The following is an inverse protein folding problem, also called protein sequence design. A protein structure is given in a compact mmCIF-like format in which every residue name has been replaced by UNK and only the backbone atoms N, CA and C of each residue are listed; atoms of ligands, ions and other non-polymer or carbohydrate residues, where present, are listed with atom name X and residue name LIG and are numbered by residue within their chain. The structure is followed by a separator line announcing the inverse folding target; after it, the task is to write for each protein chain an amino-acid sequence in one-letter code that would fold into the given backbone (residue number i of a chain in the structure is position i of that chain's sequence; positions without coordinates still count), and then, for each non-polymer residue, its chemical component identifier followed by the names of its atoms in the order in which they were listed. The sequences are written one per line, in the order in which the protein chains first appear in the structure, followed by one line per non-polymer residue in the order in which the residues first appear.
data_IF_977916128546
#
_entry.id   IF_977916128546
#
_cell.length_a   1.000
_cell.length_b   1.000
_cell.length_c   1.000
_cell.angle_alpha   90.00
_cell.angle_beta   90.00
_cell.angle_gamma   90.00
#
_symmetry.space_group_name_H-M   'P 1'
#
loop_
_entity.id
_entity.type
_entity.pdbx_description
1 polymer ?
#
# COMPACT_ATOMS: atom_id res chain seq x y z
N UNK A 1 -12.52 12.11 -26.79
CA UNK A 1 -11.18 11.55 -25.91
C UNK A 1 -11.00 11.76 -24.56
N UNK A 2 -11.56 10.94 -23.62
CA UNK A 2 -11.87 11.12 -22.37
C UNK A 2 -11.05 12.14 -21.64
N UNK A 3 -10.97 13.59 -20.74
CA UNK A 3 -10.39 14.30 -20.25
C UNK A 3 -10.52 14.00 -18.74
N UNK A 4 -9.34 12.87 -18.48
CA UNK A 4 -9.58 12.39 -17.03
C UNK A 4 -7.83 13.69 -16.05
N UNK A 5 -8.69 13.80 -15.43
CA UNK A 5 -7.63 14.91 -14.97
C UNK A 5 -6.15 13.91 -14.16
N UNK A 6 -5.39 14.61 -14.62
CA UNK A 6 -4.10 13.86 -14.09
C UNK A 6 -3.77 13.41 -12.95
N UNK A 7 -4.47 14.01 -11.68
CA UNK A 7 -4.50 13.24 -10.82
C UNK A 7 -5.21 12.08 -10.81
N UNK A 8 -6.09 12.43 -11.53
CA UNK A 8 -6.81 10.96 -11.28
C UNK A 8 -6.57 9.40 -12.25
N UNK A 9 -5.89 9.82 -13.10
CA UNK A 9 -5.10 8.94 -13.96
C UNK A 9 -3.90 8.25 -13.03
N UNK A 10 -3.47 9.21 -12.48
CA UNK A 10 -2.28 8.82 -11.41
C UNK A 10 -2.47 7.98 -10.44
N UNK A 11 -3.82 8.31 -9.73
CA UNK A 11 -4.81 7.13 -8.75
C UNK A 11 -5.29 6.63 -8.96
N UNK A 12 -5.67 6.13 -10.39
CA UNK A 12 -6.24 4.82 -10.77
C UNK A 12 -4.96 3.98 -11.13
N UNK A 13 -3.52 4.29 -11.93
CA UNK A 13 -2.64 3.30 -12.36
C UNK A 13 -1.62 3.05 -10.68
N UNK A 14 -1.68 3.83 -9.91
CA UNK A 14 -1.03 3.65 -8.57
C UNK A 14 -2.39 2.27 -8.08
N UNK A 15 -3.31 2.77 -8.23
CA UNK A 15 -4.30 1.72 -7.43
C UNK A 15 -4.26 0.25 -8.24
N UNK A 16 -4.34 0.39 -9.68
CA UNK A 16 -4.43 -0.62 -10.60
C UNK A 16 -2.92 -1.54 -10.35
N UNK A 17 -1.89 -1.19 -9.86
CA UNK A 17 -0.61 -1.75 -9.69
C UNK A 17 -0.28 -2.20 -7.90
N UNK A 18 -0.90 -1.59 -6.88
CA UNK A 18 -1.15 -2.10 -6.05
C UNK A 18 -2.51 -3.04 -5.68
N UNK A 19 -3.43 -2.96 -6.03
CA UNK A 19 -4.07 -3.80 -6.18
C UNK A 19 -4.02 -5.63 -5.83
N UNK A 20 -3.04 -6.03 -7.38
CA UNK A 20 -2.41 -7.41 -6.77
C UNK A 20 -1.94 -7.70 -5.43
N UNK A 21 -0.80 -6.98 -4.97
CA UNK A 21 -0.04 -6.54 -3.65
C UNK A 21 -1.17 -7.42 -2.59
N UNK A 22 -2.06 -6.08 -2.55
CA UNK A 22 -3.03 -5.79 -1.94
C UNK A 22 -3.57 -7.31 -1.37
N UNK A 23 -4.70 -7.76 -2.46
CA UNK A 23 -4.81 -9.13 -2.75
C UNK A 23 -4.46 -10.00 -2.07
N UNK A 24 -3.16 -10.46 -2.30
CA UNK A 24 -2.05 -11.39 -1.80
C UNK A 24 -2.03 -11.39 -0.43
N UNK A 25 -2.05 -10.68 0.20
CA UNK A 25 -1.49 -10.40 1.37
C UNK A 25 -2.84 -10.03 2.24
N UNK A 26 -4.15 -10.01 1.93
CA UNK A 26 -5.27 -9.70 2.56
C UNK A 26 -5.75 -11.29 2.48
N UNK A 27 -5.82 -12.47 1.42
CA UNK A 27 -6.18 -13.27 0.84
C UNK A 27 -5.36 -14.89 1.78
N UNK A 28 -3.81 -14.04 2.06
CA UNK A 28 -2.94 -14.86 3.20
C UNK A 28 -3.29 -14.77 4.56
N UNK A 29 -3.87 -13.42 4.89
CA UNK A 29 -4.51 -13.77 5.83
C UNK A 29 -6.00 -14.10 6.48
N UNK A 30 -7.14 -14.30 5.44
CA UNK A 30 -8.00 -14.90 5.06
C UNK A 30 -7.95 -16.22 5.17
N UNK A 31 -6.76 -17.06 4.70
CA UNK A 31 -6.60 -18.69 4.21
C UNK A 31 -5.88 -18.71 5.92
N UNK A 32 -5.41 -17.97 6.49
CA UNK A 32 -4.80 -18.37 8.28
C UNK A 32 -6.19 -18.23 8.78
N UNK A 33 -7.09 -17.52 8.72
CA UNK A 33 -8.24 -17.37 9.97
C UNK A 33 -8.94 -18.85 9.71
N UNK A 34 -9.21 -19.37 10.62
CA UNK A 34 -10.03 -20.67 10.57
C UNK A 34 -11.36 -20.52 10.55
N UNK A 35 -12.02 -21.48 9.38
CA UNK A 35 -13.23 -21.03 9.01
C UNK A 35 -14.35 -21.28 9.80
N UNK A 36 -13.95 -21.88 11.15
CA UNK A 36 -14.94 -22.27 11.80
C UNK A 36 -15.37 -21.24 12.68
N UNK A 37 -14.58 -19.93 13.23
CA UNK A 37 -15.21 -18.84 13.43
C UNK A 37 -16.34 -18.39 13.56
N UNK A 38 -16.38 -18.13 11.50
CA UNK A 38 -17.42 -17.48 10.82
C UNK A 38 -18.94 -18.47 10.90
N UNK A 39 -18.63 -19.44 10.89
CA UNK A 39 -19.64 -20.58 11.00
C UNK A 39 -20.25 -20.58 12.03
N UNK A 40 -19.62 -20.45 13.43
CA UNK A 40 -20.15 -20.26 14.71
C UNK A 40 -20.52 -18.94 14.64
N UNK A 41 -20.51 -17.95 14.44
CA UNK A 41 -21.26 -16.37 13.94
C UNK A 41 -22.72 -16.87 13.74
N UNK A 42 -22.50 -17.39 12.40
CA UNK A 42 -23.58 -17.70 11.73
C UNK A 42 -24.45 -18.22 12.14
N UNK A 43 -24.26 -20.02 13.04
CA UNK A 43 -25.02 -20.24 13.42
C UNK A 43 -25.53 -20.18 14.82
N UNK A 44 -24.62 -19.27 15.31
CA UNK A 44 -25.81 -17.76 16.62
C UNK A 44 -26.31 -17.02 16.45
N UNK A 45 -26.52 -17.11 14.78
CA UNK A 45 -27.68 -16.23 14.51
C UNK A 45 -26.98 -14.94 13.55
N UNK A 46 -26.14 -14.98 13.58
CA UNK A 46 -25.31 -13.81 12.66
C UNK A 46 -26.18 -13.74 11.18
N UNK A 47 -26.57 -13.01 10.31
CA UNK A 47 -26.23 -12.97 9.11
C UNK A 47 -24.53 -13.19 8.52
N UNK A 48 -24.51 -13.80 6.87
CA UNK A 48 -23.16 -13.93 6.69
C UNK A 48 -22.10 -12.50 6.39
N UNK A 49 -22.89 -11.44 6.14
CA UNK A 49 -22.59 -10.24 6.16
C UNK A 49 -22.11 -9.55 7.70
N UNK A 50 -22.83 -9.65 8.44
CA UNK A 50 -22.78 -9.21 9.94
C UNK A 50 -21.51 -10.06 10.43
N UNK A 51 -21.35 -11.41 9.93
CA UNK A 51 -20.66 -12.87 10.58
C UNK A 51 -18.92 -11.65 9.60
N UNK A 52 -19.12 -11.23 8.55
CA UNK A 52 -17.59 -10.90 7.92
C UNK A 52 -17.31 -9.50 8.89
N UNK A 53 -18.38 -8.71 9.01
CA UNK A 53 -18.00 -7.24 9.52
C UNK A 53 -17.35 -7.54 11.11
N UNK A 54 -18.37 -8.19 12.03
CA UNK A 54 -17.93 -8.35 13.47
C UNK A 54 -17.48 -9.51 13.58
N UNK A 55 -16.89 -9.95 12.92
CA UNK A 55 -15.81 -11.51 13.24
C UNK A 55 -14.52 -11.78 12.33
N UNK A 56 -14.83 -11.71 10.89
CA UNK A 56 -13.54 -11.89 10.15
C UNK A 56 -12.94 -10.77 9.91
N UNK A 57 -13.32 -9.53 9.93
CA UNK A 57 -12.76 -7.86 9.47
C UNK A 57 -12.06 -7.57 10.78
N UNK A 58 -12.25 -7.87 11.90
CA UNK A 58 -11.25 -7.53 12.89
C UNK A 58 -10.50 -8.24 13.44
N UNK A 59 -10.51 -9.34 12.70
CA UNK A 59 -9.59 -10.67 13.16
C UNK A 59 -8.40 -10.78 12.32
N UNK A 60 -8.75 -10.26 10.81
CA UNK A 60 -8.20 -10.17 9.52
C UNK A 60 -7.33 -8.57 9.68
N UNK A 61 -7.36 -7.89 10.56
CA UNK A 61 -7.58 -6.47 10.69
C UNK A 61 -5.71 -6.06 9.87
N UNK A 62 -4.86 -7.22 11.27
CA UNK A 62 -3.75 -6.99 11.38
C UNK A 62 -2.94 -7.48 9.28
N UNK A 63 -3.34 -8.73 8.67
CA UNK A 63 -3.21 -8.65 7.45
C UNK A 63 -3.91 -7.27 6.56
N UNK A 64 -4.78 -6.82 6.84
CA UNK A 64 -5.36 -5.42 5.93
C UNK A 64 -4.47 -4.51 6.77
N UNK A 65 -4.02 -4.01 7.45
CA UNK A 65 -2.78 -3.24 8.01
C UNK A 65 -1.67 -3.06 7.19
N UNK A 66 -0.92 -4.69 7.25
CA UNK A 66 0.12 -5.13 6.06
C UNK A 66 -0.02 -4.83 4.97
N UNK A 67 -1.20 -4.88 4.55
CA UNK A 67 -1.34 -4.40 3.04
C UNK A 67 -1.24 -3.49 3.19
N UNK A 68 -1.73 -2.55 3.58
CA UNK A 68 -1.83 -1.23 3.44
C UNK A 68 -0.36 -0.65 3.40
N UNK A 69 0.52 -0.72 4.07
CA UNK A 69 1.53 -0.02 4.11
C UNK A 69 2.44 -0.75 2.96
N UNK A 70 2.60 -2.39 2.75
CA UNK A 70 3.27 -2.54 1.73
C UNK A 70 2.77 -1.65 0.30
N UNK A 71 1.36 -1.35 -0.11
CA UNK A 71 0.80 -0.79 -1.03
C UNK A 71 1.57 0.44 -0.79
N UNK A 72 1.57 1.38 0.37
CA UNK A 72 1.58 2.64 0.87
C UNK A 72 3.25 3.10 0.36
N UNK A 73 4.10 1.82 0.70
CA UNK A 73 5.38 1.69 0.30
C UNK A 73 5.94 1.93 -0.97
N UNK A 74 5.23 0.88 -1.65
CA UNK A 74 5.39 0.38 -2.92
C UNK A 74 4.97 1.16 -4.12
N UNK A 75 3.72 2.09 -3.94
CA UNK A 75 3.24 3.57 -4.23
C UNK A 75 3.95 4.32 -4.58
N UNK A 76 5.32 4.72 -3.11
CA UNK A 76 6.06 5.84 -2.79
C UNK A 76 6.94 5.82 -3.51
N UNK A 77 7.63 4.13 -3.81
CA UNK A 77 8.98 3.91 -4.48
C UNK A 77 8.27 4.13 -6.37
N UNK A 78 7.00 4.34 -6.78
CA UNK A 78 7.11 4.23 -8.02
C UNK A 78 7.45 5.38 -9.05
N UNK A 79 8.35 5.55 -9.35
CA UNK A 79 9.17 6.51 -10.24
C UNK A 79 8.24 6.40 -11.52
N UNK A 80 8.23 4.83 -12.09
CA UNK A 80 8.58 5.02 -13.28
C UNK A 80 6.65 5.60 -14.12
N UNK A 81 5.63 5.18 -13.16
CA UNK A 81 3.95 5.42 -13.40
C UNK A 81 3.82 6.41 -13.50
N UNK A 82 4.65 7.31 -12.52
CA UNK A 82 4.97 8.85 -11.82
C UNK A 82 5.35 9.41 -13.31
N UNK A 83 6.49 8.61 -13.78
CA UNK A 83 7.31 9.44 -15.08
C UNK A 83 6.46 9.50 -16.26
N UNK A 84 5.69 8.37 -16.70
CA UNK A 84 4.94 8.35 -17.85
C UNK A 84 3.86 8.60 -18.00
N UNK A 85 2.80 9.58 -16.85
CA UNK A 85 1.70 9.65 -16.42
C UNK A 85 1.52 11.41 -15.94
N UNK A 86 2.68 11.48 -15.39
CA UNK A 86 3.25 13.15 -15.20
C UNK A 86 3.10 14.21 -16.53
N UNK A 87 2.13 15.00 -16.17
CA UNK A 87 2.37 16.10 -17.44
C UNK A 87 2.68 17.51 -17.32
N UNK A 88 2.21 18.28 -17.84
CA UNK A 88 2.70 20.01 -17.92
C UNK A 88 1.59 20.29 -16.26
N UNK A 89 1.98 20.65 -15.16
CA UNK A 89 1.72 21.17 -14.25
C UNK A 89 1.33 20.24 -12.35
N UNK A 90 1.40 18.95 -12.73
CA UNK A 90 1.88 18.03 -12.06
C UNK A 90 3.07 17.13 -11.75
N UNK A 91 3.96 17.28 -10.83
CA UNK A 91 5.08 16.99 -10.60
C UNK A 91 5.35 16.09 -9.29
N UNK A 92 5.82 15.03 -9.24
CA UNK A 92 5.51 14.19 -8.08
C UNK A 92 7.24 14.49 -7.73
N UNK A 93 7.45 14.50 -6.62
CA UNK A 93 8.80 14.45 -5.70
C UNK A 93 10.15 13.63 -6.47
N UNK A 94 9.55 12.40 -6.63
CA UNK A 94 10.87 11.73 -7.27
C UNK A 94 11.16 12.20 -9.13
N UNK A 95 10.33 12.49 -9.69
CA UNK A 95 10.46 13.04 -10.85
C UNK A 95 10.94 14.55 -11.06
N UNK A 96 10.67 15.23 -9.87
CA UNK A 96 11.37 16.47 -9.13
C UNK A 96 12.72 16.39 -9.23
N UNK A 97 13.55 15.43 -7.99
CA UNK A 97 14.69 14.50 -7.81
C UNK A 97 15.38 14.71 -9.19
N UNK A 98 14.54 13.25 -9.81
CA UNK A 98 15.10 13.04 -11.38
C UNK A 98 15.48 14.08 -12.51
N UNK A 99 14.43 14.87 -12.25
CA UNK A 99 14.73 16.21 -13.57
C UNK A 99 15.74 17.04 -13.10
N UNK A 100 15.83 17.30 -11.66
CA UNK A 100 17.08 17.96 -10.69
C UNK A 100 18.47 17.69 -11.07
N UNK A 101 18.26 16.15 -10.72
CA UNK A 101 19.82 15.28 -11.37
C UNK A 101 20.39 16.16 -12.65
N UNK A 102 19.61 15.44 -13.83
CA UNK A 102 19.80 15.88 -15.14
C UNK A 102 20.67 17.18 -15.37
N UNK A 103 20.16 18.01 -14.34
CA UNK A 103 20.51 19.50 -15.04
C UNK A 103 21.69 20.17 -14.58
N UNK A 104 21.54 19.76 -12.92
CA UNK A 104 22.38 20.24 -12.18
C UNK A 104 22.98 18.73 -11.09
N UNK A 105 24.58 18.64 -11.17
CA UNK A 105 24.92 17.67 -9.84
C UNK A 105 25.79 18.41 -8.53
N UNK A 106 24.23 17.82 -8.09
CA UNK A 106 24.51 18.56 -6.84
C UNK A 106 24.30 17.65 -5.85
N UNK A 107 25.10 17.47 -4.49
CA UNK A 107 25.11 16.27 -3.61
C UNK A 107 23.58 16.42 -2.70
N UNK A 108 23.11 17.60 -2.90
CA UNK A 108 21.49 18.03 -2.13
C UNK A 108 20.61 16.53 -2.39
N UNK A 109 20.55 16.00 -3.83
CA UNK A 109 19.72 15.11 -4.05
C UNK A 109 19.95 13.85 -3.78
N UNK A 110 21.18 13.93 -3.67
CA UNK A 110 21.72 12.04 -2.91
C UNK A 110 21.51 12.56 -1.13
N UNK A 111 21.05 13.30 -0.01
CA UNK A 111 20.64 13.35 1.00
C UNK A 111 19.22 13.31 1.02
N UNK A 112 18.20 14.15 0.09
CA UNK A 112 16.76 13.73 0.18
C UNK A 112 16.49 12.35 -0.19
N UNK A 113 17.24 11.63 -0.97
CA UNK A 113 17.41 10.26 -1.62
C UNK A 113 17.54 9.43 -0.38
N UNK A 114 18.54 9.84 0.31
CA UNK A 114 19.13 8.55 1.65
C UNK A 114 17.97 8.99 2.94
N UNK A 115 17.42 10.44 2.97
CA UNK A 115 16.29 10.46 3.93
C UNK A 115 14.77 10.06 3.34
N UNK A 116 14.77 9.95 2.38
CA UNK A 116 13.07 9.15 1.81
C UNK A 116 13.60 7.75 2.32
N UNK A 117 14.37 7.13 2.05
CA UNK A 117 15.02 5.83 2.00
C UNK A 117 15.08 5.33 3.40
N UNK A 118 15.70 6.23 4.67
CA UNK A 118 15.50 5.89 6.13
C UNK A 118 14.16 6.35 6.34
N UNK A 119 13.13 7.58 5.91
CA UNK A 119 11.88 7.14 6.21
C UNK A 119 10.85 6.08 5.60
N UNK A 120 11.45 5.38 4.64
CA UNK A 120 10.31 4.81 4.49
C UNK A 120 11.15 3.28 5.02
N UNK A 121 12.42 3.12 5.43
CA UNK A 121 12.36 1.69 5.86
C UNK A 121 12.18 1.95 7.48
N UNK A 122 11.71 3.10 7.78
CA UNK A 122 11.49 3.88 9.77
C UNK A 122 9.52 2.88 9.22
N UNK A 123 8.97 3.76 8.44
CA UNK A 123 7.16 2.76 8.32
C UNK A 123 6.99 1.37 8.20
N UNK A 124 8.52 0.97 7.31
CA UNK A 124 8.21 -0.68 7.41
C UNK A 124 8.86 -1.12 8.75
N UNK A 125 9.75 -0.83 9.48
CA UNK A 125 10.12 -1.51 10.72
C UNK A 125 9.32 -1.22 11.47
N UNK A 126 8.60 0.38 11.84
CA UNK A 126 7.18 0.86 12.51
C UNK A 126 6.08 -0.17 12.17
N UNK A 127 5.72 -0.84 11.26
CA UNK A 127 4.66 -1.80 10.48
C UNK A 127 5.00 -3.07 10.99
N UNK A 128 6.14 -3.48 10.47
CA UNK A 128 6.09 -4.76 11.40
C UNK A 128 6.62 -5.03 12.66
N UNK A 129 6.67 -4.04 13.63
CA UNK A 129 6.81 -3.80 15.06
C UNK A 129 5.18 -3.69 15.24
N UNK A 130 4.30 -2.78 14.70
CA UNK A 130 3.19 -3.17 15.38
C UNK A 130 2.04 -4.52 14.74
N UNK A 131 2.58 -4.65 13.63
CA UNK A 131 2.08 -6.31 12.89
C UNK A 131 2.38 -7.39 13.35
N UNK A 132 3.47 -7.71 13.97
CA UNK A 132 3.84 -8.25 15.25
C UNK A 132 4.27 -10.22 14.42
N UNK A 133 4.39 -10.01 12.92
CA UNK A 133 4.94 -11.20 11.79
C UNK A 133 5.25 -12.20 12.87
N UNK A 134 5.74 -12.32 14.17
CA UNK A 134 6.47 -13.25 14.66
C UNK A 134 4.98 -14.31 15.54
N UNK A 135 3.95 -13.81 15.34
CA UNK A 135 3.20 -14.73 16.10
C UNK A 135 2.33 -15.55 15.08
N UNK A 136 2.50 -15.52 14.16
CA UNK A 136 1.76 -16.73 13.16
C UNK A 136 3.08 -17.04 12.15
N UNK A 137 3.60 -17.43 11.80
CA UNK A 137 4.82 -18.20 11.72
C UNK A 137 5.11 -19.01 12.83
#
# INVERSE_FOLDING_TARGET
PFNFGILFALFLAHTALILPYAVRVVSASLTNLRSDIEEAAVLLGCSRVGAFFRVVMPNIRGGILAAFILGFVTSFNQVPVSLFLSGPGVRTLPIDMLSYMEITYDPSVAALSALLAFMSLGIVFLAERFLGFSRYV
#
